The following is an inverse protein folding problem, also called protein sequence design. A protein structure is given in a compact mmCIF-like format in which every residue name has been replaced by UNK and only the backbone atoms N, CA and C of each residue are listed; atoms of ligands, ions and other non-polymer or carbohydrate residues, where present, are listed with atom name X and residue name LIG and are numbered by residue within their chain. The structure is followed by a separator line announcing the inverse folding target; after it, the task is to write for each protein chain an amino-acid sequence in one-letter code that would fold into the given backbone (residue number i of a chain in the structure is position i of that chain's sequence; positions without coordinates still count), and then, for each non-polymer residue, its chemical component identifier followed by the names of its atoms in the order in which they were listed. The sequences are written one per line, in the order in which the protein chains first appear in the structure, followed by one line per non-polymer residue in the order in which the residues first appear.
data_IF_755176325003
#
_entry.id   IF_755176325003
#
_cell.length_a   1.000
_cell.length_b   1.000
_cell.length_c   1.000
_cell.angle_alpha   90.00
_cell.angle_beta   90.00
_cell.angle_gamma   90.00
#
_symmetry.space_group_name_H-M   'P 1'
#
loop_
_entity.id
_entity.type
_entity.pdbx_description
1 polymer ?
#
# COMPACT_ATOMS: atom_id res chain seq x y z
N UNK A 1 -15.56 13.12 6.65
CA UNK A 1 -15.87 11.89 6.16
C UNK A 1 -16.65 10.98 6.89
N UNK A 2 -17.58 10.17 6.90
CA UNK A 2 -18.23 9.27 7.64
C UNK A 2 -17.12 8.43 7.97
N UNK A 3 -16.45 7.41 7.24
CA UNK A 3 -15.60 6.67 7.65
C UNK A 3 -14.54 7.09 8.93
N UNK A 4 -13.99 7.64 8.51
CA UNK A 4 -13.08 8.21 9.44
C UNK A 4 -13.29 8.80 10.88
N UNK A 5 -14.91 9.17 10.83
CA UNK A 5 -15.74 9.35 11.56
C UNK A 5 -16.22 8.20 12.75
N UNK A 6 -16.15 7.39 12.20
CA UNK A 6 -16.83 5.66 12.27
C UNK A 6 -15.58 5.09 13.00
N UNK A 7 -13.73 5.15 12.63
CA UNK A 7 -12.89 4.89 12.91
C UNK A 7 -12.73 5.37 13.99
N UNK A 8 -12.80 6.85 14.28
CA UNK A 8 -12.49 7.41 15.48
C UNK A 8 -13.47 6.98 16.57
N UNK A 9 -14.15 6.65 16.22
CA UNK A 9 -15.58 6.22 17.52
C UNK A 9 -15.09 4.66 17.80
N UNK A 10 -14.64 3.71 16.99
CA UNK A 10 -14.35 2.36 17.37
C UNK A 10 -12.78 2.85 18.37
N UNK A 11 -11.76 3.95 17.73
CA UNK A 11 -10.42 4.00 18.46
C UNK A 11 -11.12 4.45 19.84
N UNK A 12 -12.24 5.17 20.66
CA UNK A 12 -12.33 5.99 21.46
C UNK A 12 -12.95 4.88 22.16
N UNK A 13 -13.73 3.74 21.85
CA UNK A 13 -14.69 2.82 22.55
C UNK A 13 -13.65 1.43 23.43
N UNK A 14 -12.68 1.53 21.94
CA UNK A 14 -12.25 0.24 22.43
C UNK A 14 -10.51 0.71 23.53
N UNK A 15 -10.46 2.06 23.66
CA UNK A 15 -9.46 2.63 24.56
C UNK A 15 -8.15 2.63 23.75
N UNK A 16 -8.13 2.74 22.22
CA UNK A 16 -7.13 2.75 21.95
C UNK A 16 -5.67 3.48 21.91
N UNK A 17 -5.06 3.51 22.01
CA UNK A 17 -3.54 4.93 21.98
C UNK A 17 -2.78 4.63 20.68
N UNK A 18 -1.93 5.69 20.62
CA UNK A 18 -0.86 5.79 19.44
C UNK A 18 -1.39 5.03 18.08
N UNK A 19 -2.57 5.32 17.87
CA UNK A 19 -3.29 5.26 15.97
C UNK A 19 -4.07 6.37 16.13
N UNK A 20 -4.13 7.10 14.25
CA UNK A 20 -4.81 8.12 14.40
C UNK A 20 -5.54 7.91 12.67
N UNK A 21 -6.66 8.05 12.59
CA UNK A 21 -7.46 7.93 11.56
C UNK A 21 -7.66 9.32 10.37
N UNK A 22 -7.13 9.20 9.64
CA UNK A 22 -6.71 10.71 8.27
C UNK A 22 -7.78 10.65 7.14
N UNK A 23 -8.29 11.61 7.27
CA UNK A 23 -8.71 11.35 6.00
C UNK A 23 -8.05 12.80 4.65
N UNK A 24 -7.73 12.34 3.86
CA UNK A 24 -7.14 12.67 2.70
C UNK A 24 -6.71 12.07 1.78
N UNK A 25 -5.69 12.40 0.53
CA UNK A 25 -5.09 11.37 -0.72
C UNK A 25 -4.32 11.08 -0.28
N UNK A 26 -3.87 9.72 -0.77
CA UNK A 26 -2.79 9.15 0.37
C UNK A 26 -1.47 9.96 -0.92
N UNK A 27 -1.41 9.98 -2.01
CA UNK A 27 -0.40 10.80 -3.02
C UNK A 27 -0.17 12.72 -2.16
N UNK A 28 -1.11 12.90 -1.89
CA UNK A 28 -0.69 14.57 -0.78
C UNK A 28 0.26 13.92 0.32
N UNK A 29 -0.43 13.07 1.25
CA UNK A 29 0.62 13.00 2.59
C UNK A 29 1.50 12.53 2.30
N UNK A 30 1.80 11.62 1.28
CA UNK A 30 2.95 10.77 0.58
C UNK A 30 4.38 11.54 0.69
N UNK A 31 3.97 13.06 0.32
CA UNK A 31 4.51 14.00 -0.36
C UNK A 31 5.11 15.00 1.31
N UNK A 32 4.25 14.61 2.29
CA UNK A 32 4.89 15.75 3.57
C UNK A 32 5.92 14.99 4.02
N UNK A 33 6.74 15.73 4.66
CA UNK A 33 8.12 15.28 5.17
C UNK A 33 7.70 14.26 6.29
N UNK A 34 6.97 14.55 7.03
CA UNK A 34 6.31 14.00 8.75
C UNK A 34 5.64 12.58 7.94
N UNK A 35 5.28 12.18 6.52
CA UNK A 35 4.82 10.45 6.09
C UNK A 35 5.70 10.30 5.07
N UNK A 36 6.92 10.85 4.44
CA UNK A 36 6.97 10.29 3.48
C UNK A 36 8.05 9.51 4.17
N UNK A 37 8.68 8.17 3.51
CA UNK A 37 9.03 7.34 4.22
C UNK A 37 9.79 7.05 5.40
N UNK A 38 8.35 7.37 6.30
CA UNK A 38 8.46 7.45 7.54
C UNK A 38 8.31 5.53 8.09
N UNK A 39 7.51 4.93 7.65
CA UNK A 39 7.00 3.92 8.41
C UNK A 39 7.62 2.68 7.87
N UNK A 40 7.83 1.76 9.10
CA UNK A 40 8.78 0.74 8.82
C UNK A 40 7.69 -0.65 8.12
N UNK A 41 6.47 -0.46 8.31
CA UNK A 41 5.38 -1.47 7.33
C UNK A 41 4.37 -0.71 7.40
N UNK A 42 4.05 -0.61 5.60
CA UNK A 42 2.65 -0.51 5.31
C UNK A 42 1.59 -1.47 4.68
N UNK A 43 0.37 -1.62 5.05
CA UNK A 43 -0.67 -2.43 4.36
C UNK A 43 -1.24 -1.90 3.79
N UNK A 44 -2.10 -2.71 2.75
CA UNK A 44 -3.48 -2.68 1.99
C UNK A 44 -4.45 -3.40 1.69
N UNK A 45 -5.50 -3.16 1.97
CA UNK A 45 -6.46 -3.82 1.27
C UNK A 45 -7.31 -3.44 0.13
N UNK A 46 -7.01 -3.01 -1.18
CA UNK A 46 -7.71 -2.15 -2.29
C UNK A 46 -8.05 -2.75 -3.40
N UNK A 47 -8.96 -2.58 -3.68
CA UNK A 47 -9.09 -3.01 -5.31
C UNK A 47 -8.46 -2.03 -6.67
N UNK A 48 -7.30 -1.44 -5.93
CA UNK A 48 -6.82 -0.89 -7.16
C UNK A 48 -5.83 -2.10 -7.97
N UNK A 49 -5.36 -1.96 -8.89
CA UNK A 49 -4.14 -2.60 -9.19
C UNK A 49 -2.61 -2.81 -8.65
N UNK A 50 -2.25 -3.49 -8.66
CA UNK A 50 -0.52 -3.61 -7.40
C UNK A 50 -0.08 -2.15 -8.35
N UNK A 51 0.15 -1.43 -9.53
CA UNK A 51 0.64 -0.78 -9.69
C UNK A 51 0.47 0.48 -9.26
N UNK A 52 -1.03 0.87 -9.01
CA UNK A 52 -1.13 1.76 -8.21
C UNK A 52 -0.71 1.91 -7.52
N UNK A 53 -1.28 0.68 -6.41
CA UNK A 53 -1.10 0.31 -4.99
C UNK A 53 0.74 0.53 -4.86
N UNK A 54 1.37 0.00 -5.37
CA UNK A 54 2.33 0.31 -4.94
C UNK A 54 2.85 1.92 -5.30
N UNK A 55 2.13 2.56 -5.97
CA UNK A 55 2.83 3.92 -5.92
C UNK A 55 2.36 5.22 -5.13
N UNK A 56 0.64 4.40 -4.55
CA UNK A 56 -0.07 5.18 -3.26
C UNK A 56 1.07 4.88 -2.33
N UNK A 57 1.10 3.47 -1.83
CA UNK A 57 2.19 3.04 -0.51
C UNK A 57 3.70 2.92 -0.10
N UNK A 58 4.16 2.62 -1.33
CA UNK A 58 5.82 2.68 -1.44
C UNK A 58 6.30 4.38 -0.88
N UNK A 59 6.12 5.27 -1.37
CA UNK A 59 6.54 6.21 -1.10
C UNK A 59 6.51 6.60 0.93
N UNK A 60 5.50 6.04 1.97
CA UNK A 60 5.69 6.15 2.84
C UNK A 60 6.16 5.22 3.33
N UNK A 61 7.04 4.38 2.96
CA UNK A 61 7.81 2.96 3.37
C UNK A 61 9.04 3.29 3.60
N UNK A 62 9.98 3.49 4.78
CA UNK A 62 11.34 3.92 4.53
C UNK A 62 12.02 3.04 4.17
N UNK A 63 13.63 3.28 3.74
CA UNK A 63 14.58 2.18 3.04
C UNK A 63 14.64 0.98 4.10
N UNK A 64 14.64 -0.24 3.64
CA UNK A 64 14.31 -1.25 4.78
C UNK A 64 13.28 -1.59 5.77
N UNK A 65 12.25 -0.76 4.95
CA UNK A 65 10.89 -1.54 5.53
C UNK A 65 10.33 -2.00 4.50
N UNK A 66 9.08 -2.33 4.87
CA UNK A 66 8.28 -3.18 3.61
C UNK A 66 6.74 -2.92 3.46
N UNK A 67 6.03 -3.20 2.13
CA UNK A 67 4.72 -2.55 2.15
C UNK A 67 3.95 -4.51 1.63
N UNK A 68 3.28 -4.77 2.25
CA UNK A 68 2.28 -6.05 2.29
C UNK A 68 0.70 -5.48 1.67
N UNK A 69 0.41 -5.96 0.32
CA UNK A 69 -0.81 -6.07 0.01
C UNK A 69 -1.56 -7.11 -0.21
N UNK A 70 -2.95 -7.44 0.13
CA UNK A 70 -3.55 -8.44 0.80
C UNK A 70 -4.11 -7.96 -0.61
N UNK A 71 -4.25 -9.47 -1.62
CA UNK A 71 -4.59 -9.80 -2.48
C UNK A 71 -5.76 -10.90 -2.48
N UNK A 72 -6.42 -11.25 -3.81
CA UNK A 72 -7.15 -12.09 -4.04
C UNK A 72 -5.99 -13.67 -4.83
N UNK A 73 -6.82 -14.93 -5.27
CA UNK A 73 -5.52 -15.70 -5.39
C UNK A 73 -5.44 -15.60 -6.91
N UNK A 74 -5.58 -14.86 -7.82
CA UNK A 74 -5.25 -14.71 -9.13
C UNK A 74 -4.39 -13.20 -9.15
N UNK A 75 -2.93 -13.49 -9.27
CA UNK A 75 -2.23 -12.58 -9.06
C UNK A 75 -0.85 -12.29 -9.72
N UNK A 76 -0.67 -13.37 -10.46
CA UNK A 76 0.30 -13.46 -11.75
C UNK A 76 0.49 -12.67 -12.68
N UNK A 77 -0.57 -12.35 -13.46
CA UNK A 77 -0.75 -11.31 -14.32
C UNK A 77 -0.26 -9.58 -13.75
N UNK A 78 -0.98 -9.49 -12.82
CA UNK A 78 -1.69 -8.34 -12.16
C UNK A 78 0.20 -7.83 -11.42
N UNK A 79 0.89 -9.02 -10.81
CA UNK A 79 2.18 -8.84 -10.47
C UNK A 79 3.59 -8.35 -11.38
N UNK A 80 3.15 -9.37 -12.33
CA UNK A 80 3.92 -9.01 -13.68
C UNK A 80 3.99 -7.73 -14.16
N UNK A 81 2.59 -7.25 -14.01
CA UNK A 81 2.47 -5.57 -15.04
C UNK A 81 3.22 -4.84 -13.84
N UNK A 82 3.26 -5.14 -12.37
CA UNK A 82 3.72 -3.66 -11.52
C UNK A 82 4.93 -4.19 -11.55
N UNK A 83 5.44 -4.97 -12.07
CA UNK A 83 7.55 -5.24 -11.84
C UNK A 83 8.17 -3.41 -11.93
N UNK A 84 7.34 -2.97 -13.00
CA UNK A 84 8.15 -1.87 -13.36
C UNK A 84 7.96 -0.64 -12.25
N UNK A 85 6.90 -0.47 -11.81
CA UNK A 85 6.31 0.54 -11.19
C UNK A 85 7.16 -0.19 -9.44
N UNK A 86 6.90 -0.90 -9.15
CA UNK A 86 7.75 -1.38 -7.76
C UNK A 86 9.37 -1.06 -7.87
N UNK A 87 9.89 -1.30 -9.41
CA UNK A 87 11.56 -0.83 -9.29
C UNK A 87 11.56 0.35 -9.36
N UNK A 88 10.57 1.19 -10.09
CA UNK A 88 11.31 2.44 -10.15
C UNK A 88 10.35 3.23 -8.78
N UNK A 89 9.45 2.74 -8.19
CA UNK A 89 9.73 3.12 -6.50
C UNK A 89 10.43 3.23 -5.46
N UNK A 90 11.54 1.98 -6.16
CA UNK A 90 12.37 1.74 -5.43
C UNK A 90 12.27 0.27 -4.42
N UNK A 91 11.34 -0.64 -4.71
CA UNK A 91 10.90 -1.77 -4.29
C UNK A 91 11.16 -3.40 -4.71
N UNK A 92 11.28 -4.19 -4.20
CA UNK A 92 11.90 -5.40 -4.36
C UNK A 92 10.53 -6.30 -4.43
N UNK A 93 9.94 -6.79 -4.80
CA UNK A 93 8.76 -7.80 -4.76
C UNK A 93 9.10 -9.46 -4.30
N UNK A 94 9.07 -9.81 -3.22
CA UNK A 94 9.36 -11.36 -2.73
C UNK A 94 7.81 -12.49 -3.48
N UNK A 95 8.31 -13.61 -3.10
CA UNK A 95 7.45 -14.37 -3.46
C UNK A 95 6.07 -14.48 -2.90
N UNK A 96 4.94 -14.23 -3.61
CA UNK A 96 3.96 -13.84 -3.19
C UNK A 96 3.23 -15.49 -1.89
N UNK A 97 2.74 -14.76 -0.68
CA UNK A 97 1.81 -16.53 -0.37
C UNK A 97 1.11 -16.44 -0.30
N UNK A 98 0.18 -17.75 -1.02
CA UNK A 98 -0.95 -18.14 -1.34
C UNK A 98 -1.63 -19.17 0.14
N UNK A 99 -2.44 -18.67 0.55
CA UNK A 99 -3.64 -19.20 1.71
C UNK A 99 -4.82 -19.33 1.22
N UNK A 100 -5.86 -20.52 1.95
CA UNK A 100 -7.36 -20.05 1.84
C UNK A 100 -7.98 -19.49 2.90
N UNK A 101 -8.52 -18.80 3.43
CA UNK A 101 -9.47 -18.40 4.16
C UNK A 101 -9.69 -19.57 4.88
N UNK A 102 -9.78 -19.94 6.35
CA UNK A 102 -10.33 -20.88 7.27
C UNK A 102 -11.55 -21.03 7.00
N UNK A 103 -12.17 -22.23 6.85
CA UNK A 103 -13.95 -22.48 6.43
C UNK A 103 -14.18 -22.30 5.46
N UNK A 104 -13.55 -21.73 4.32
CA UNK A 104 -14.07 -21.24 2.99
C UNK A 104 -13.00 -21.85 1.66
N UNK A 105 -13.62 -22.11 0.44
CA UNK A 105 -12.95 -21.99 -0.74
C UNK A 105 -11.95 -21.24 -1.71
N UNK A 106 -12.51 -20.17 -0.71
CA UNK A 106 -11.65 -18.61 -0.92
C UNK A 106 -10.06 -18.21 -0.67
N UNK A 107 -9.62 -18.62 -1.72
CA UNK A 107 -8.04 -18.34 -2.13
C UNK A 107 -7.91 -16.50 -1.81
N UNK A 108 -6.76 -16.34 -0.64
CA UNK A 108 -5.96 -15.20 -0.78
C UNK A 108 -4.47 -15.30 -1.01
N UNK A 109 -4.35 -14.30 -1.15
CA UNK A 109 -3.02 -14.19 -1.09
C UNK A 109 -1.87 -12.64 -0.70
N UNK A 110 -0.48 -12.63 0.36
CA UNK A 110 0.00 -11.34 0.21
C UNK A 110 1.00 -11.42 -0.44
N UNK A 111 1.24 -10.07 -1.19
CA UNK A 111 2.45 -10.01 -1.96
C UNK A 111 3.41 -8.55 -0.75
N UNK A 112 4.84 -9.38 -0.72
CA UNK A 112 5.05 -8.47 0.25
C UNK A 112 6.25 -8.02 -0.73
N UNK A 113 6.33 -6.32 -0.58
CA UNK A 113 7.48 -5.28 -1.58
C UNK A 113 8.11 -5.09 -0.64
N UNK A 114 9.57 -5.32 -0.40
CA UNK A 114 10.49 -4.83 0.22
C UNK A 114 11.18 -3.05 -0.53
N UNK A 115 11.88 -2.63 0.56
CA UNK A 115 11.76 -1.54 -0.17
C UNK A 115 13.51 -0.94 0.04
N UNK A 116 13.78 -1.50 -0.84
CA UNK A 116 15.90 -1.05 -1.16
C UNK A 116 16.45 -0.02 -1.02
N UNK A 117 15.35 0.74 -2.17
CA UNK A 117 16.44 2.31 -2.17
C UNK A 117 14.54 3.50 -2.06
N UNK A 118 15.04 4.53 -1.85
CA UNK A 118 14.36 5.53 -1.46
C UNK A 118 13.71 5.91 -2.86
N UNK A 119 12.69 6.28 -2.53
CA UNK A 119 11.40 6.81 -4.02
C UNK A 119 12.24 7.88 -4.75
N UNK A 120 11.96 7.92 -5.88
CA UNK A 120 11.83 8.88 -6.37
C UNK A 120 11.35 10.36 -6.12
N UNK A 121 11.87 11.30 -6.04
CA UNK A 121 11.25 13.04 -5.68
C UNK A 121 9.68 13.37 -6.30
N UNK A 122 9.62 12.41 -8.07
CA UNK A 122 8.87 12.92 -8.50
C UNK A 122 7.56 11.56 -8.52
N UNK A 123 7.98 10.79 -7.69
CA UNK A 123 6.66 9.75 -6.84
C UNK A 123 6.43 10.40 -5.26
N UNK A 124 5.07 10.16 -5.17
CA UNK A 124 3.85 9.40 -6.01
C UNK A 124 3.79 10.82 -7.03
N UNK A 125 3.10 10.97 -8.54
CA UNK A 125 2.90 11.45 -9.21
C UNK A 125 1.60 12.57 -8.72
N UNK A 126 0.70 13.57 -9.07
CA UNK A 126 -0.39 14.03 -8.85
C UNK A 126 -1.46 13.09 -8.02
N UNK A 127 -2.53 13.30 -7.37
CA UNK A 127 -3.39 12.86 -6.84
C UNK A 127 -4.59 12.54 -8.06
N UNK A 128 -4.69 11.27 -8.30
CA UNK A 128 -5.79 10.45 -9.44
C UNK A 128 -4.71 9.91 -10.64
N UNK A 129 -3.38 10.43 -10.69
CA UNK A 129 -2.88 10.12 -12.06
C UNK A 129 -2.20 9.02 -11.91
N UNK A 130 -2.14 8.19 -10.56
CA UNK A 130 -2.02 6.70 -10.66
C UNK A 130 -2.71 5.69 -11.21
N UNK A 131 -4.58 6.39 -11.21
CA UNK A 131 -5.36 5.15 -10.99
C UNK A 131 -5.57 5.33 -12.48
N UNK A 132 -5.46 6.45 -12.67
CA UNK A 132 -5.66 6.54 -14.20
C UNK A 132 -4.50 6.55 -15.40
N UNK A 133 -2.99 6.23 -15.19
CA UNK A 133 -2.35 6.24 -15.40
C UNK A 133 -1.32 5.35 -14.97
N UNK A 134 -1.49 3.94 -14.78
CA UNK A 134 -0.30 3.33 -13.80
C UNK A 134 1.04 3.13 -14.41
N UNK A 135 2.17 3.11 -14.03
CA UNK A 135 3.36 2.66 -14.52
C UNK A 135 3.44 1.65 -14.81
N UNK A 136 3.71 1.59 -16.03
CA UNK A 136 3.71 0.29 -16.91
C UNK A 136 5.05 0.08 -17.65
#
# INVERSE_FOLDING_TARGET
NKRVKFLNEVIGQLGLSKITAIHGRAEDFARQKDYREQFDLVVSRAVANLSSLSEYCLPYVKVGGRFVSYKSGKLNEELAAAQKAIHVLGGEAKEPVYFQLTGTEDERSFVCIEKGKATPKKYPRKAGTPAKEPIQ
#
